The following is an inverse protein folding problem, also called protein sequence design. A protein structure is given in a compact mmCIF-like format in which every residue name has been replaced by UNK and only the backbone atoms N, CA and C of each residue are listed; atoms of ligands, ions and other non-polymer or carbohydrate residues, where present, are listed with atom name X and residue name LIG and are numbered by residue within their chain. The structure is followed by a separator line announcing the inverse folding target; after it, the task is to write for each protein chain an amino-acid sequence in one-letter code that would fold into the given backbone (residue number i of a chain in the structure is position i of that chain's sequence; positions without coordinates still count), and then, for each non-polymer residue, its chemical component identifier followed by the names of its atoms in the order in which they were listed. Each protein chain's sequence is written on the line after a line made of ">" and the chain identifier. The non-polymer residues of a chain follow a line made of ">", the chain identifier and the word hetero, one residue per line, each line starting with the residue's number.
data_IF_031106205898
#
_entry.id   IF_031106205898
#
_cell.length_a   1.000
_cell.length_b   1.000
_cell.length_c   1.000
_cell.angle_alpha   90.00
_cell.angle_beta   90.00
_cell.angle_gamma   90.00
#
_symmetry.space_group_name_H-M   'P 1'
#
loop_
_entity.id
_entity.type
_entity.pdbx_description
1 polymer ?
#
# COMPACT_ATOMS: atom_id res chain seq x y z
N UNK A 1 -16.15 -4.80 5.56
CA UNK A 1 -15.10 -3.73 5.48
C UNK A 1 -13.72 -4.66 4.53
N UNK A 2 -13.50 -5.42 5.50
CA UNK A 2 -12.33 -6.00 5.20
C UNK A 2 -12.43 -6.72 3.76
N UNK A 3 -13.34 -8.03 3.49
CA UNK A 3 -13.94 -8.03 2.08
C UNK A 3 -13.63 -7.17 0.84
N UNK A 4 -13.67 -5.94 1.40
CA UNK A 4 -13.37 -4.63 0.44
C UNK A 4 -12.44 -4.12 0.11
N UNK A 5 -11.63 -4.26 1.20
CA UNK A 5 -9.83 -3.93 1.33
C UNK A 5 -9.38 -5.30 0.83
N UNK A 6 -9.43 -6.52 0.81
CA UNK A 6 -8.82 -7.60 0.05
C UNK A 6 -9.48 -7.73 -1.26
N UNK A 7 -10.31 -7.34 -1.89
CA UNK A 7 -11.11 -7.05 -3.35
C UNK A 7 -9.65 -6.06 -3.94
N UNK A 8 -9.76 -4.84 -3.51
CA UNK A 8 -8.90 -3.65 -4.13
C UNK A 8 -7.39 -4.19 -3.96
N UNK A 9 -7.16 -4.79 -2.88
CA UNK A 9 -5.71 -5.48 -2.63
C UNK A 9 -5.23 -6.34 -3.87
N UNK A 10 -5.64 -7.37 -4.09
CA UNK A 10 -5.97 -8.17 -5.34
C UNK A 10 -5.62 -7.63 -6.65
N UNK A 11 -6.41 -6.32 -6.94
CA UNK A 11 -6.49 -5.82 -8.01
C UNK A 11 -5.04 -4.51 -8.04
N UNK A 12 -4.60 -4.48 -7.07
CA UNK A 12 -3.64 -3.54 -6.59
C UNK A 12 -2.44 -4.32 -7.25
N UNK A 13 -2.44 -6.12 -6.48
CA UNK A 13 -1.00 -6.61 -6.89
C UNK A 13 -0.97 -6.63 -8.41
N UNK A 14 -2.31 -7.08 -9.17
CA UNK A 14 -2.57 -7.31 -10.29
C UNK A 14 -1.83 -6.38 -11.62
N UNK A 15 -2.01 -4.90 -10.85
CA UNK A 15 -1.95 -3.52 -11.92
C UNK A 15 -0.36 -3.78 -11.25
N UNK A 16 0.42 -3.95 -10.18
CA UNK A 16 1.81 -4.09 -9.52
C UNK A 16 2.11 -4.98 -10.72
N UNK A 17 2.14 -6.12 -10.78
CA UNK A 17 2.56 -7.42 -11.52
C UNK A 17 2.45 -7.05 -13.04
N UNK A 18 1.62 -6.24 -13.65
CA UNK A 18 1.55 -5.21 -15.36
C UNK A 18 2.38 -4.28 -15.16
N UNK A 19 3.05 -4.11 -14.04
CA UNK A 19 3.97 -2.45 -14.10
C UNK A 19 3.05 -1.22 -14.18
N UNK A 20 2.41 -1.50 -13.83
CA UNK A 20 0.85 -0.14 -13.72
C UNK A 20 1.08 0.28 -12.31
N UNK A 21 2.49 0.80 -12.05
CA UNK A 21 2.32 0.97 -10.60
C UNK A 21 1.70 2.35 -9.99
N UNK A 22 1.64 3.17 -10.65
CA UNK A 22 0.56 4.52 -10.16
C UNK A 22 -0.71 3.66 -9.92
N UNK A 23 -1.22 3.09 -10.77
CA UNK A 23 -2.93 2.11 -10.73
C UNK A 23 -3.07 1.53 -9.26
N UNK A 24 -1.93 1.07 -9.04
CA UNK A 24 -1.65 0.16 -7.92
C UNK A 24 -1.76 1.05 -6.74
N UNK A 25 -0.59 2.15 -6.70
CA UNK A 25 -1.00 3.08 -5.87
C UNK A 25 -2.52 3.73 -5.31
N UNK A 26 -2.95 4.17 -6.36
CA UNK A 26 -4.39 4.71 -6.48
C UNK A 26 -5.07 3.44 -5.55
N UNK A 27 -5.33 2.53 -6.30
CA UNK A 27 -5.75 1.28 -5.57
C UNK A 27 -5.52 0.96 -4.11
N UNK A 28 -4.15 1.30 -3.75
CA UNK A 28 -3.83 1.10 -2.09
C UNK A 28 -4.27 2.00 -1.12
N UNK A 29 -4.11 3.10 -1.92
CA UNK A 29 -4.99 4.53 -1.23
C UNK A 29 -6.00 4.12 -1.09
N UNK A 30 -6.64 3.86 -2.10
CA UNK A 30 -8.75 3.75 -1.65
C UNK A 30 -8.21 2.86 -0.68
N UNK A 31 -7.80 1.60 -0.50
CA UNK A 31 -7.90 0.52 0.62
C UNK A 31 -7.70 1.08 1.83
N UNK A 32 -6.86 2.34 1.98
CA UNK A 32 -6.59 2.99 3.33
C UNK A 32 -7.41 3.98 3.53
N UNK A 33 -8.37 4.38 2.71
CA UNK A 33 -9.75 5.51 2.87
C UNK A 33 -10.33 4.25 3.53
N UNK A 34 -10.90 2.84 3.58
CA UNK A 34 -11.94 2.39 4.17
C UNK A 34 -10.89 1.45 5.30
N UNK A 35 -10.08 1.60 5.59
CA UNK A 35 -8.81 1.19 6.95
C UNK A 35 -7.81 1.49 7.02
N UNK A 36 -7.15 3.12 7.54
CA UNK A 36 -6.16 3.56 7.25
C UNK A 36 -5.02 2.97 8.39
N UNK A 37 -5.10 2.23 8.89
CA UNK A 37 -4.03 1.48 9.25
C UNK A 37 -4.00 -0.05 9.29
N UNK A 38 -4.20 -0.58 7.80
CA UNK A 38 -4.05 -1.69 7.30
C UNK A 38 -2.55 -1.82 7.04
N UNK A 39 -1.85 -2.72 7.98
CA UNK A 39 -0.42 -2.53 7.77
C UNK A 39 -0.27 -3.31 6.60
N UNK A 40 -1.11 -4.71 6.61
CA UNK A 40 -0.47 -4.83 4.82
C UNK A 40 -0.33 -4.06 3.39
N UNK A 41 -1.39 -2.83 3.43
CA UNK A 41 -1.29 -2.20 2.31
C UNK A 41 -0.50 -1.10 2.67
N UNK A 42 -0.06 -0.54 4.01
CA UNK A 42 1.37 0.37 3.75
C UNK A 42 2.57 -0.08 3.46
N UNK A 43 2.70 -1.24 4.15
CA UNK A 43 3.96 -2.04 3.29
C UNK A 43 3.52 -2.09 1.96
N UNK A 44 2.70 -2.67 1.28
CA UNK A 44 2.75 -2.99 0.07
C UNK A 44 2.88 -1.70 -0.58
N UNK A 45 2.28 -0.87 -0.21
CA UNK A 45 2.18 0.55 -1.07
C UNK A 45 3.57 1.53 -0.73
N UNK A 46 4.41 1.63 0.83
CA UNK A 46 5.86 2.01 0.98
C UNK A 46 6.69 1.43 -0.27
N UNK A 47 7.09 -0.14 -0.52
CA UNK A 47 7.77 -0.72 -1.05
C UNK A 47 7.47 -0.28 -2.89
N UNK A 48 6.16 -0.35 -3.25
CA UNK A 48 6.14 0.49 -4.78
C UNK A 48 6.46 1.76 -4.97
N UNK A 49 6.58 2.13 -3.65
CA UNK A 49 7.10 3.66 -4.14
C UNK A 49 8.19 4.19 -3.55
N UNK A 50 8.87 3.05 -2.81
CA UNK A 50 10.48 2.75 -2.95
C UNK A 50 10.93 2.80 -4.12
N UNK A 51 10.39 1.56 -5.09
CA UNK A 51 10.69 1.04 -6.57
C UNK A 51 10.52 2.21 -6.95
N UNK A 52 9.46 3.11 -7.13
CA UNK A 52 9.26 4.25 -7.66
C UNK A 52 10.27 5.40 -7.78
N UNK A 53 11.08 5.42 -6.94
CA UNK A 53 11.88 6.74 -6.31
C UNK A 53 11.19 7.62 -5.56
N UNK A 54 10.25 7.67 -4.83
CA UNK A 54 9.11 8.49 -4.15
C UNK A 54 9.63 8.13 -2.74
N UNK A 55 10.81 8.35 -2.19
CA UNK A 55 11.43 8.15 -0.95
C UNK A 55 10.88 8.85 0.30
N UNK A 56 10.32 9.85 -0.18
CA UNK A 56 9.37 10.45 0.77
C UNK A 56 8.75 9.88 1.16
N UNK A 57 7.40 9.86 0.39
CA UNK A 57 6.18 9.22 0.75
C UNK A 57 6.64 8.01 1.09
N UNK A 58 7.49 6.85 0.32
CA UNK A 58 7.59 5.56 1.20
C UNK A 58 7.84 5.88 2.51
N UNK A 59 8.93 6.54 3.12
CA UNK A 59 9.59 6.23 4.59
C UNK A 59 8.25 6.65 5.53
N UNK A 60 7.43 7.33 4.84
CA UNK A 60 6.28 8.06 5.86
C UNK A 60 5.51 6.93 6.14
N UNK A 61 4.88 6.08 5.20
CA UNK A 61 4.05 4.56 5.32
C UNK A 61 5.09 3.43 6.44
N UNK A 62 6.20 3.51 5.78
CA UNK A 62 6.71 2.29 6.40
C UNK A 62 7.18 2.71 7.52
N UNK A 63 7.23 3.84 7.96
CA UNK A 63 7.60 4.12 9.46
C UNK A 63 6.40 3.99 10.37
N UNK A 64 5.28 4.46 9.74
CA UNK A 64 3.90 3.72 10.25
C UNK A 64 3.92 2.53 10.64
N UNK A 65 4.03 1.59 9.47
CA UNK A 65 4.11 -0.05 9.46
C UNK A 65 4.86 -0.37 11.32
N UNK A 66 6.28 0.41 11.25
CA UNK A 66 7.09 -0.25 12.00
C UNK A 66 6.84 -0.05 13.10
N UNK A 67 6.03 1.26 13.26
CA UNK A 67 5.40 1.78 14.79
C UNK A 67 4.23 0.75 15.32
N UNK A 68 3.59 0.28 13.93
CA UNK A 68 2.43 -1.12 14.64
C UNK A 68 2.68 -2.21 14.74
N UNK A 69 3.71 -2.40 14.06
CA UNK A 69 4.35 -3.86 14.49
C UNK A 69 5.92 -3.76 15.33
N UNK A 70 5.97 -3.40 16.56
CA UNK A 70 6.94 -3.58 17.27
C UNK A 70 7.31 -4.97 17.53
N UNK A 71 8.53 -5.36 17.34
CA UNK A 71 9.17 -6.99 17.82
C UNK A 71 9.41 -6.99 19.43
#
# INVERSE_FOLDING_TARGET
>A
MKERIKKIHSKAISCYRQNRYEEAIQLWRKALEFDPHEVEIMYSLGLVLFELKRYQESIDYLKEVAAYSPD
#
